data_IF_911524960288
#
_entry.id   IF_911524960288
#
_cell.length_a   1.000
_cell.length_b   1.000
_cell.length_c   1.000
_cell.angle_alpha   90.00
_cell.angle_beta   90.00
_cell.angle_gamma   90.00
#
_symmetry.space_group_name_H-M   'P 1'
#
loop_
_entity.id
_entity.type
_entity.pdbx_description
1 polymer ?
#
# COMPACT_ATOMS: atom_id res chain seq x y z
N UNK A 1 -19.65 -16.28 12.82
CA UNK A 1 -20.14 -16.91 14.29
C UNK A 1 -21.48 -17.72 14.14
N UNK A 2 -21.89 -18.57 15.18
CA UNK A 2 -23.10 -19.43 14.82
C UNK A 2 -24.16 -17.58 15.09
N UNK A 3 -25.57 -18.81 14.38
CA UNK A 3 -26.90 -18.10 14.14
C UNK A 3 -27.33 -17.98 15.56
N UNK A 4 -26.76 -19.19 16.70
CA UNK A 4 -27.36 -19.19 18.06
C UNK A 4 -26.75 -18.19 19.12
N UNK A 5 -25.41 -18.08 18.26
CA UNK A 5 -24.48 -17.14 19.01
C UNK A 5 -24.92 -15.55 18.71
N UNK A 6 -25.01 -14.98 17.49
CA UNK A 6 -25.25 -14.10 16.76
C UNK A 6 -27.13 -13.08 17.64
N UNK A 7 -27.82 -14.06 17.37
CA UNK A 7 -28.92 -14.11 18.23
C UNK A 7 -29.36 -13.61 19.36
N UNK A 8 -28.03 -14.28 20.40
CA UNK A 8 -28.06 -13.93 21.84
C UNK A 8 -27.75 -12.08 21.79
N UNK A 9 -26.48 -12.19 21.00
CA UNK A 9 -25.93 -11.20 21.12
C UNK A 9 -26.90 -9.81 20.71
N UNK A 10 -27.79 -10.18 19.81
CA UNK A 10 -28.71 -8.94 19.41
C UNK A 10 -30.57 -9.02 20.25
N UNK A 11 -30.30 -10.06 20.85
CA UNK A 11 -31.40 -10.38 22.44
C UNK A 11 -32.43 -10.51 21.76
N UNK A 12 -32.57 -11.57 20.77
CA UNK A 12 -33.32 -12.08 20.15
C UNK A 12 -33.46 -13.86 20.36
N UNK A 13 -34.52 -13.91 20.23
CA UNK A 13 -34.51 -15.98 20.08
C UNK A 13 -33.89 -16.28 19.07
N UNK A 14 -33.37 -17.40 18.92
CA UNK A 14 -32.95 -18.52 18.10
C UNK A 14 -33.87 -18.83 16.91
N UNK A 15 -35.25 -18.57 17.31
CA UNK A 15 -36.00 -18.65 16.23
C UNK A 15 -36.28 -17.90 15.50
N UNK A 16 -36.90 -16.53 16.15
CA UNK A 16 -36.52 -15.11 15.33
C UNK A 16 -35.32 -14.68 14.34
N UNK A 17 -33.99 -15.37 14.62
CA UNK A 17 -33.17 -15.47 13.51
C UNK A 17 -32.96 -15.98 12.39
N UNK A 18 -34.10 -17.64 12.66
CA UNK A 18 -33.59 -19.17 11.91
C UNK A 18 -35.06 -18.18 11.05
N UNK A 19 -35.78 -17.66 11.43
CA UNK A 19 -36.82 -16.74 10.59
C UNK A 19 -36.35 -15.92 9.49
N UNK A 20 -35.84 -15.11 10.36
CA UNK A 20 -35.21 -14.05 9.40
C UNK A 20 -33.89 -14.01 8.40
N UNK A 21 -33.35 -15.33 8.55
CA UNK A 21 -32.27 -16.39 7.62
C UNK A 21 -33.68 -16.80 6.66
N UNK A 22 -34.53 -17.58 7.03
CA UNK A 22 -35.14 -18.12 5.89
C UNK A 22 -35.84 -17.59 4.91
N UNK A 23 -36.46 -16.07 5.62
CA UNK A 23 -36.99 -15.31 4.70
C UNK A 23 -35.87 -14.10 3.79
N UNK A 24 -34.65 -14.42 4.27
CA UNK A 24 -33.20 -13.58 3.51
C UNK A 24 -33.13 -11.96 4.12
N UNK A 25 -33.94 -11.95 5.38
CA UNK A 25 -33.68 -10.69 5.95
C UNK A 25 -32.97 -10.28 7.06
N UNK A 26 -31.93 -10.83 6.95
CA UNK A 26 -30.97 -11.01 7.91
C UNK A 26 -29.86 -9.88 7.44
N UNK A 27 -29.24 -9.18 8.52
CA UNK A 27 -28.84 -7.91 8.40
C UNK A 27 -27.08 -8.39 7.53
N UNK A 28 -26.68 -9.03 7.64
CA UNK A 28 -25.36 -9.82 7.70
C UNK A 28 -25.43 -11.04 7.05
N UNK A 29 -24.55 -11.41 5.72
CA UNK A 29 -24.60 -12.47 5.03
C UNK A 29 -24.09 -13.79 6.06
N UNK A 30 -24.97 -15.03 5.51
CA UNK A 30 -25.20 -16.32 6.07
C UNK A 30 -25.21 -17.52 5.08
N UNK A 31 -24.23 -18.34 5.32
CA UNK A 31 -24.32 -19.53 4.92
C UNK A 31 -24.47 -20.68 5.69
N UNK A 32 -25.49 -21.59 5.43
CA UNK A 32 -25.62 -22.97 5.80
C UNK A 32 -24.86 -24.18 5.30
N UNK A 33 -24.44 -24.82 6.15
CA UNK A 33 -22.94 -25.64 6.18
C UNK A 33 -23.60 -26.83 5.99
N UNK A 34 -23.23 -28.39 5.76
CA UNK A 34 -23.85 -29.34 5.40
C UNK A 34 -24.24 -30.10 6.19
N UNK A 35 -23.92 -29.94 7.65
CA UNK A 35 -24.34 -29.84 9.16
C UNK A 35 -25.24 -29.47 9.51
N UNK A 36 -26.16 -28.27 8.33
CA UNK A 36 -27.35 -27.74 9.08
C UNK A 36 -26.86 -26.41 9.64
N UNK A 37 -25.86 -26.38 10.36
CA UNK A 37 -25.26 -25.08 11.42
C UNK A 37 -25.20 -23.74 10.04
N UNK A 38 -26.13 -22.50 11.01
CA UNK A 38 -26.16 -21.51 9.62
C UNK A 38 -25.23 -20.77 10.97
N UNK A 39 -23.88 -20.65 9.81
CA UNK A 39 -23.03 -19.61 10.16
C UNK A 39 -23.38 -18.01 9.50
N UNK A 40 -23.18 -16.85 10.25
CA UNK A 40 -23.21 -15.62 9.89
C UNK A 40 -21.83 -15.24 9.48
N UNK A 41 -21.22 -14.64 8.26
CA UNK A 41 -20.14 -13.96 8.08
C UNK A 41 -20.23 -12.30 8.03
N UNK A 42 -20.33 -11.82 8.83
CA UNK A 42 -20.23 -10.27 9.44
C UNK A 42 -19.21 -9.68 8.14
N UNK A 43 -19.99 -8.54 7.61
CA UNK A 43 -18.81 -8.26 6.98
C UNK A 43 -17.15 -8.33 7.67
N UNK A 44 -16.07 -8.32 7.51
CA UNK A 44 -14.86 -8.09 8.09
C UNK A 44 -15.20 -6.39 8.08
N UNK A 45 -14.54 -5.64 9.38
CA UNK A 45 -14.51 -4.79 10.06
C UNK A 45 -13.18 -3.81 8.96
N UNK A 46 -13.24 -3.21 7.83
CA UNK A 46 -12.19 -3.16 7.71
C UNK A 46 -11.29 -2.03 8.11
N UNK A 47 -10.10 -2.64 8.51
CA UNK A 47 -9.15 -2.21 9.21
C UNK A 47 -9.34 -0.38 8.99
N UNK A 48 -9.44 0.50 9.58
CA UNK A 48 -9.37 1.63 9.39
C UNK A 48 -7.99 2.48 9.56
N UNK A 49 -7.43 1.95 10.34
CA UNK A 49 -5.77 2.65 10.96
C UNK A 49 -4.94 2.46 9.60
N UNK A 50 -4.57 3.98 9.08
CA UNK A 50 -3.47 4.38 8.47
C UNK A 50 -2.10 4.11 9.01
N UNK A 51 -1.44 3.81 7.48
CA UNK A 51 0.23 3.48 7.78
C UNK A 51 0.59 4.42 6.53
N UNK A 52 1.57 5.48 7.18
CA UNK A 52 2.18 6.17 7.06
C UNK A 52 3.33 5.66 6.27
N UNK A 53 3.55 5.84 4.50
CA UNK A 53 4.78 5.59 3.89
C UNK A 53 5.50 6.27 3.39
N UNK A 54 7.23 7.08 3.48
CA UNK A 54 8.01 7.65 3.18
C UNK A 54 9.15 7.02 2.20
N UNK A 55 9.39 7.62 1.59
CA UNK A 55 10.52 6.63 0.49
C UNK A 55 11.40 8.02 0.00
N UNK A 56 12.74 7.68 -0.01
CA UNK A 56 13.69 8.40 -0.76
C UNK A 56 14.71 7.09 -1.61
N UNK A 57 15.45 7.82 -2.68
CA UNK A 57 16.31 6.92 -3.60
C UNK A 57 17.72 6.63 -3.03
N UNK A 58 18.22 7.81 -2.18
CA UNK A 58 19.36 8.03 -1.44
C UNK A 58 19.32 8.05 -0.38
N UNK A 59 20.78 7.59 0.32
CA UNK A 59 20.78 8.23 2.19
C UNK A 59 21.09 9.41 2.32
N UNK A 60 21.74 10.35 0.88
CA UNK A 60 21.79 12.07 1.04
C UNK A 60 20.50 12.53 1.25
N UNK A 61 19.17 12.01 0.77
CA UNK A 61 17.85 12.39 1.04
C UNK A 61 16.93 12.39 2.33
N UNK A 62 17.99 11.69 3.41
CA UNK A 62 17.23 11.24 4.59
C UNK A 62 16.95 12.41 5.42
N UNK A 63 17.04 13.51 4.90
CA UNK A 63 16.40 14.51 5.76
C UNK A 63 14.95 15.00 5.15
N UNK A 64 14.81 14.41 4.17
CA UNK A 64 13.46 14.76 3.21
C UNK A 64 12.14 13.54 3.70
N UNK A 65 12.90 12.41 4.31
CA UNK A 65 11.87 11.44 5.16
C UNK A 65 10.59 11.86 5.98
N UNK A 66 11.44 12.87 7.05
CA UNK A 66 10.69 13.22 8.26
C UNK A 66 9.94 14.14 7.60
N UNK A 67 10.32 15.51 6.39
CA UNK A 67 9.51 15.87 6.15
C UNK A 67 7.90 15.46 5.53
N UNK A 68 8.19 14.01 4.51
CA UNK A 68 6.79 13.41 3.84
C UNK A 68 6.10 12.72 5.26
N UNK A 69 6.88 12.45 5.65
CA UNK A 69 5.86 11.61 6.94
C UNK A 69 5.26 12.70 7.53
N UNK A 70 5.87 14.09 8.15
CA UNK A 70 5.12 15.09 8.72
C UNK A 70 3.94 15.40 7.60
N UNK A 71 4.22 15.90 6.60
CA UNK A 71 3.18 16.02 5.53
C UNK A 71 1.71 15.42 5.66
N UNK A 72 2.18 13.68 5.21
CA UNK A 72 1.29 12.59 5.68
C UNK A 72 0.41 12.46 6.19
N UNK A 73 1.01 12.95 7.74
CA UNK A 73 0.59 12.65 8.92
C UNK A 73 -0.36 13.70 9.47
N UNK A 74 -0.25 14.66 8.87
CA UNK A 74 -0.57 15.93 9.00
C UNK A 74 -2.17 15.60 8.41
N UNK A 75 -2.11 15.16 6.98
CA UNK A 75 -3.39 15.29 5.89
C UNK A 75 -3.79 14.02 6.62
N UNK A 76 -3.62 13.11 7.31
CA UNK A 76 -4.27 11.72 8.20
C UNK A 76 -5.01 12.61 9.21
N UNK A 77 -4.14 13.40 9.89
CA UNK A 77 -5.21 14.15 11.06
C UNK A 77 -6.16 14.62 10.59
N UNK A 78 -6.10 15.61 9.74
CA UNK A 78 -6.98 16.34 9.31
C UNK A 78 -8.06 15.67 8.41
N UNK A 79 -8.22 14.42 8.40
CA UNK A 79 -9.32 13.41 7.93
C UNK A 79 -10.03 12.97 9.33
N UNK A 80 -9.28 13.05 10.42
CA UNK A 80 -9.37 12.01 11.81
C UNK A 80 -9.08 10.88 11.66
N UNK A 81 -8.57 10.22 10.89
CA UNK A 81 -7.78 9.18 10.29
C UNK A 81 -6.55 8.74 11.22
N UNK A 82 -6.77 7.73 12.17
CA UNK A 82 -6.34 7.29 12.88
C UNK A 82 -4.32 7.00 12.27
N UNK A 83 -3.19 7.73 12.69
CA UNK A 83 -1.96 7.00 11.77
C UNK A 83 -1.75 5.90 13.03
N UNK A 84 -1.63 4.38 12.48
CA UNK A 84 -1.29 3.51 13.16
C UNK A 84 0.34 2.63 13.50
N UNK A 85 0.84 3.15 12.08
CA UNK A 85 2.28 3.04 11.58
C UNK A 85 2.77 4.10 10.57
N UNK A 86 4.20 4.41 11.35
CA UNK A 86 5.03 5.00 9.75
C UNK A 86 6.39 4.08 9.38
N UNK A 87 6.06 4.14 8.21
CA UNK A 87 7.49 3.26 7.58
C UNK A 87 8.42 4.15 6.47
N UNK A 88 9.93 4.26 7.16
CA UNK A 88 10.24 5.07 6.04
C UNK A 88 11.28 4.35 5.32
N UNK A 89 11.91 4.44 4.26
CA UNK A 89 12.37 3.21 3.14
C UNK A 89 13.49 4.01 2.55
N UNK A 90 14.74 3.65 2.47
CA UNK A 90 15.61 4.42 1.19
C UNK A 90 15.71 3.14 0.37
N UNK A 91 15.99 3.91 -1.01
CA UNK A 91 15.76 2.53 -2.10
C UNK A 91 14.89 3.49 -3.37
N UNK A 92 15.13 2.78 -4.61
CA UNK A 92 14.89 2.88 -5.27
C UNK A 92 12.96 2.83 -5.24
N UNK A 93 12.05 3.98 -6.66
CA UNK A 93 10.72 3.54 -6.83
C UNK A 93 10.96 2.36 -7.79
N UNK A 94 11.90 2.18 -8.64
CA UNK A 94 11.85 1.39 -10.01
C UNK A 94 12.47 -0.14 -9.33
N UNK A 95 12.91 -0.41 -7.88
CA UNK A 95 13.58 -1.45 -7.55
C UNK A 95 11.94 -2.07 -7.10
N UNK A 96 11.33 -3.54 -7.13
CA UNK A 96 10.68 -4.22 -7.08
C UNK A 96 11.17 -5.14 -5.41
N UNK A 97 12.26 -4.52 -4.80
CA UNK A 97 12.57 -5.45 -3.32
C UNK A 97 13.03 -4.43 -2.76
N UNK A 98 11.58 -3.87 -2.07
CA UNK A 98 11.75 -3.58 -0.90
C UNK A 98 10.97 -4.05 0.14
N UNK A 99 11.95 -4.51 1.51
CA UNK A 99 11.28 -5.28 2.96
C UNK A 99 9.98 -4.65 3.11
N UNK A 100 10.42 -3.48 4.00
CA UNK A 100 9.34 -2.43 4.38
C UNK A 100 8.11 -2.22 3.89
N UNK A 101 7.78 -2.09 2.57
CA UNK A 101 7.49 -1.52 1.88
C UNK A 101 6.50 -3.18 1.57
N UNK A 102 7.02 -3.92 1.46
CA UNK A 102 6.13 -6.01 1.10
C UNK A 102 5.77 -6.11 2.34
N UNK A 103 6.29 -5.85 3.79
CA UNK A 103 5.50 -5.69 4.93
C UNK A 103 4.39 -4.69 5.27
N UNK A 104 4.48 -4.13 5.34
CA UNK A 104 3.33 -3.19 5.18
C UNK A 104 2.08 -3.41 4.52
N UNK A 105 2.78 -3.92 3.01
CA UNK A 105 1.32 -3.87 2.10
C UNK A 105 0.54 -5.42 2.53
N UNK A 106 1.49 -6.30 3.14
CA UNK A 106 1.50 -7.93 3.26
C UNK A 106 0.60 -7.80 4.93
N UNK A 107 0.34 -6.46 5.85
CA UNK A 107 0.09 -5.91 7.26
C UNK A 107 -2.05 -6.31 6.65
N UNK A 108 -2.38 -6.90 7.73
CA UNK A 108 -4.24 -7.33 6.96
C UNK A 108 -5.06 -5.95 8.06
N UNK A 109 -3.90 -5.46 9.15
CA UNK A 109 -4.32 -4.56 10.08
C UNK A 109 -4.59 -2.63 9.73
N UNK A 110 -3.87 -2.60 8.99
CA UNK A 110 -3.29 -1.44 7.96
C UNK A 110 -4.75 -1.33 7.07
N UNK A 111 -5.73 -0.55 6.74
CA UNK A 111 -6.64 -0.27 5.86
C UNK A 111 -6.32 0.58 4.68
N UNK A 112 -5.69 1.61 5.50
CA UNK A 112 -5.32 2.71 4.24
C UNK A 112 -3.92 2.81 4.56
N UNK A 113 -2.83 2.59 3.32
CA UNK A 113 -1.81 3.05 2.95
C UNK A 113 -1.44 4.91 2.58
N UNK A 114 -0.77 5.51 2.98
CA UNK A 114 -0.84 6.95 2.43
C UNK A 114 0.47 7.32 2.62
N UNK A 115 0.62 7.85 1.09
CA UNK A 115 1.79 8.41 0.27
C UNK A 115 1.64 10.31 0.52
N UNK A 116 2.58 10.98 0.11
CA UNK A 116 2.95 12.25 -0.18
C UNK A 116 2.71 11.95 -1.68
N UNK A 117 3.52 11.35 -2.63
CA UNK A 117 3.37 11.44 -3.97
C UNK A 117 3.20 9.78 -4.49
N UNK A 118 3.02 9.89 -5.73
CA UNK A 118 2.21 8.34 -5.85
C UNK A 118 3.69 7.30 -6.64
N UNK A 119 4.74 8.41 -6.78
CA UNK A 119 5.82 7.91 -7.35
C UNK A 119 6.88 7.67 -5.89
N UNK A 120 6.53 7.91 -4.42
CA UNK A 120 6.73 7.47 -3.49
C UNK A 120 6.42 5.81 -2.92
N UNK A 121 5.62 5.55 -3.18
CA UNK A 121 4.76 4.34 -3.47
C UNK A 121 5.53 3.35 -4.56
N UNK A 122 5.90 3.92 -5.51
CA UNK A 122 6.56 3.07 -6.83
C UNK A 122 6.32 3.91 -7.71
N UNK A 123 6.88 3.82 -9.04
CA UNK A 123 7.38 4.67 -10.22
C UNK A 123 6.39 4.28 -11.78
N UNK A 124 6.37 2.60 -11.54
CA UNK A 124 5.65 2.28 -12.37
C UNK A 124 4.34 1.13 -11.55
N UNK A 125 3.66 0.65 -11.92
CA UNK A 125 2.47 -0.44 -11.52
C UNK A 125 1.96 -0.10 -10.49
N UNK A 126 1.58 1.46 -9.80
CA UNK A 126 1.15 1.95 -8.46
C UNK A 126 -0.19 1.36 -8.30
N UNK A 127 -0.72 1.38 -9.61
CA UNK A 127 -2.02 1.02 -9.85
C UNK A 127 -2.44 -0.83 -10.01
N UNK A 128 -1.82 -1.32 -9.86
CA UNK A 128 -1.89 -3.16 -9.62
C UNK A 128 -1.76 -2.82 -8.27
N UNK A 129 -0.89 -2.37 -7.09
CA UNK A 129 -0.95 -2.31 -5.80
C UNK A 129 -2.35 -1.15 -5.40
N UNK A 130 -2.51 -0.69 -5.96
CA UNK A 130 -4.00 -0.20 -5.36
C UNK A 130 -5.23 -0.84 -5.68
N UNK A 131 -5.48 -1.81 -7.32
CA UNK A 131 -6.13 -2.76 -7.21
C UNK A 131 -6.53 -4.00 -6.67
N UNK A 132 -4.76 -4.62 -5.92
CA UNK A 132 -4.70 -5.33 -4.98
C UNK A 132 -5.25 -4.97 -3.36
N UNK A 133 -5.15 -3.62 -3.16
CA UNK A 133 -5.14 -3.15 -1.71
C UNK A 133 -7.14 -3.13 -1.64
N UNK A 134 -7.74 -2.73 -3.53
CA UNK A 134 -8.84 -2.53 -3.16
C UNK A 134 -9.45 -4.25 -3.20
N UNK A 135 -9.03 -4.44 -4.06
CA UNK A 135 -9.71 -6.21 -3.58
C UNK A 135 -9.82 -6.71 -2.01
N UNK A 136 -9.15 -6.29 -1.35
CA UNK A 136 -8.97 -6.60 0.44
C UNK A 136 -9.65 -5.62 0.84
N UNK A 137 -10.40 -4.41 0.49
CA UNK A 137 -11.16 -3.24 1.02
C UNK A 137 -10.49 -2.44 1.66
N UNK A 138 -9.43 -2.51 1.53
CA UNK A 138 -8.20 -1.66 1.89
C UNK A 138 -7.93 -0.74 0.54
N UNK A 139 -7.03 0.88 0.81
CA UNK A 139 -6.93 1.82 -0.31
C UNK A 139 -5.62 2.36 -0.08
N UNK A 140 -5.10 3.05 -1.09
CA UNK A 140 -3.73 4.03 -1.27
C UNK A 140 -4.53 4.83 -1.04
N UNK A 141 -3.74 6.25 -0.03
CA UNK A 141 -4.03 7.47 -0.50
C UNK A 141 -2.88 8.24 -0.90
N UNK A 142 -3.33 9.13 -2.26
CA UNK A 142 -1.54 10.04 -2.29
C UNK A 142 -2.28 11.41 -1.90
N UNK A 143 -1.54 12.13 -1.39
CA UNK A 143 -1.73 13.29 -0.67
C UNK A 143 -1.50 14.58 -1.19
N UNK A 144 -0.81 14.51 -2.35
CA UNK A 144 -0.08 14.90 -3.42
C UNK A 144 -0.41 14.73 -4.53
N UNK A 145 -1.19 14.67 -5.61
CA UNK A 145 -0.93 13.94 -7.09
C UNK A 145 0.25 14.67 -7.69
N UNK A 146 1.06 15.60 -8.18
CA UNK A 146 2.13 16.13 -8.05
C UNK A 146 3.25 14.83 -8.52
N UNK A 147 3.95 15.06 -9.24
CA UNK A 147 5.41 13.91 -9.55
C UNK A 147 6.63 14.54 -9.14
N UNK A 148 7.30 14.21 -8.60
CA UNK A 148 8.78 14.80 -8.24
C UNK A 148 9.69 14.01 -9.65
N UNK A 149 10.23 15.01 -10.04
CA UNK A 149 11.35 14.92 -11.46
C UNK A 149 12.48 14.49 -10.95
N UNK A 150 12.91 15.08 -9.85
CA UNK A 150 14.28 14.91 -9.58
C UNK A 150 14.48 13.24 -9.29
N UNK A 151 13.74 12.86 -8.59
CA UNK A 151 14.57 11.67 -7.93
C UNK A 151 14.48 10.59 -9.72
N UNK A 152 13.42 11.14 -10.59
CA UNK A 152 13.73 10.17 -11.48
C UNK A 152 14.40 9.88 -12.58
N UNK A 153 16.00 10.16 -12.32
CA UNK A 153 16.95 10.72 -12.68
C UNK A 153 17.80 9.71 -11.79
N UNK A 154 17.56 9.64 -10.54
CA UNK A 154 18.69 9.29 -9.45
C UNK A 154 17.64 7.23 -10.11
N UNK A 155 16.67 7.67 -9.67
CA UNK A 155 15.91 5.74 -10.09
C UNK A 155 16.31 5.59 -11.44
N UNK A 156 16.55 6.01 -12.19
CA UNK A 156 17.56 5.52 -13.71
C UNK A 156 18.32 4.94 -13.21
N UNK A 157 19.64 5.85 -12.90
CA UNK A 157 21.15 5.28 -12.51
C UNK A 157 20.80 3.94 -12.13
N UNK A 158 19.92 4.02 -10.72
CA UNK A 158 19.88 2.76 -9.91
C UNK A 158 19.63 1.78 -10.85
N UNK A 159 18.48 1.76 -12.18
CA UNK A 159 18.20 1.11 -12.36
C UNK A 159 19.45 0.72 -13.47
N UNK A 160 20.13 1.25 -14.14
CA UNK A 160 20.72 1.15 -15.51
C UNK A 160 22.08 0.61 -14.63
N UNK A 161 22.60 1.14 -13.60
CA UNK A 161 23.55 0.64 -12.72
C UNK A 161 23.66 -1.39 -12.65
N UNK A 162 22.10 -1.34 -12.04
CA UNK A 162 21.66 -2.94 -12.00
C UNK A 162 21.94 -3.86 -13.16
N UNK A 163 21.48 -3.34 -14.81
CA UNK A 163 21.49 -3.58 -15.52
C UNK A 163 23.12 -3.95 -16.12
N UNK A 164 23.82 -2.85 -15.95
CA UNK A 164 24.97 -2.92 -16.80
C UNK A 164 26.02 -3.30 -15.15
N UNK A 165 25.86 -4.33 -14.08
CA UNK A 165 26.38 -4.89 -13.21
C UNK A 165 25.86 -6.09 -13.62
N UNK A 166 24.92 -6.81 -14.34
CA UNK A 166 24.56 -7.86 -14.52
C UNK A 166 25.32 -8.21 -16.18
N UNK A 167 25.33 -7.46 -17.04
CA UNK A 167 26.09 -7.61 -18.00
C UNK A 167 27.53 -7.54 -18.82
N UNK A 168 27.91 -6.61 -17.52
CA UNK A 168 29.82 -6.27 -17.73
C UNK A 168 30.17 -6.33 -16.00
N UNK A 169 29.57 -7.05 -15.32
CA UNK A 169 30.41 -7.27 -13.84
C UNK A 169 29.88 -5.87 -12.85
N UNK A 170 29.90 -5.91 -11.96
CA UNK A 170 29.61 -5.02 -10.78
C UNK A 170 30.78 -3.36 -11.00
N UNK A 171 31.83 -3.75 -11.33
CA UNK A 171 32.94 -2.84 -11.31
C UNK A 171 32.60 -1.85 -12.10
N UNK A 172 32.62 -0.62 -12.43
CA UNK A 172 31.93 0.53 -13.05
C UNK A 172 30.56 0.54 -14.11
N UNK A 173 29.70 -0.27 -13.15
CA UNK A 173 28.18 -0.48 -13.39
C UNK A 173 27.66 1.23 -13.77
N UNK A 174 28.27 1.56 -12.40
CA UNK A 174 27.42 2.94 -11.84
C UNK A 174 28.20 3.81 -13.02
N UNK A 175 29.07 3.70 -13.41
CA UNK A 175 29.85 4.52 -14.18
C UNK A 175 29.45 4.47 -15.51
N UNK A 176 28.90 3.82 -15.99
CA UNK A 176 28.33 3.37 -17.23
C UNK A 176 27.06 3.47 -17.82
N UNK A 177 26.06 3.36 -16.34
CA UNK A 177 25.13 3.90 -16.29
C UNK A 177 24.80 5.53 -15.96
N UNK A 178 25.43 6.32 -15.24
CA UNK A 178 25.94 7.62 -15.47
C UNK A 178 26.31 8.44 -17.21
N UNK A 179 27.44 7.63 -17.65
CA UNK A 179 27.21 8.20 -18.64
C UNK A 179 26.46 7.65 -19.85
N UNK A 180 25.29 6.75 -19.58
CA UNK A 180 24.06 6.57 -20.40
C UNK A 180 23.12 7.84 -20.22
N UNK A 181 22.47 7.66 -19.72
CA UNK A 181 21.60 8.85 -18.60
C UNK A 181 22.25 10.49 -19.40
N UNK A 182 23.61 10.64 -18.97
CA UNK A 182 24.55 12.12 -20.19
C UNK A 182 24.09 11.98 -20.96
N UNK A 183 24.65 11.24 -22.07
CA UNK A 183 24.67 10.63 -23.44
C UNK A 183 23.21 11.00 -23.34
N UNK A 184 22.39 10.09 -23.44
CA UNK A 184 20.48 10.15 -23.50
C UNK A 184 20.40 11.80 -23.60
N UNK A 185 20.67 12.77 -22.37
CA UNK A 185 20.46 13.79 -22.19
C UNK A 185 20.98 14.71 -23.40
N UNK A 186 22.24 14.81 -23.32
CA UNK A 186 22.47 15.81 -25.02
C UNK A 186 21.97 15.44 -26.02
N UNK A 187 21.68 14.47 -26.51
CA UNK A 187 21.26 14.58 -27.76
C UNK A 187 19.69 14.69 -27.96
N UNK A 188 19.25 15.21 -26.50
CA UNK A 188 17.73 15.52 -26.86
C UNK A 188 18.17 17.79 -26.58
N UNK A 189 19.45 17.98 -26.77
CA UNK A 189 19.32 19.45 -26.69
C UNK A 189 19.80 19.79 -28.02
N UNK A 190 19.83 18.61 -29.17
CA UNK A 190 20.20 19.26 -30.53
C UNK A 190 19.12 19.14 -31.52
#
# INVERSE_FOLDING_TARGET
MKLSTWAKEQGITYQAAWRMYRDGKLPVPAEKLPTGTIILKPPKELPTGVAVYARVSSSDQRSDLEGQVARVAEYATSKGWPVVRTVTEVGSGLNGHRPKLMKLLSDPSVGIVAVEHRDRLMRFGAEYVESALAAQGRRLVVVDPGEMKDDLVQDMIEVLTSFCARLYGRRSARHRAERAVKCAAEETAS
#
